data_IF_880193239058
#
_entry.id   IF_880193239058
#
_cell.length_a   1.000
_cell.length_b   1.000
_cell.length_c   1.000
_cell.angle_alpha   90.00
_cell.angle_beta   90.00
_cell.angle_gamma   90.00
#
_symmetry.space_group_name_H-M   'P 1'
#
loop_
_entity.id
_entity.type
_entity.pdbx_description
1 polymer ?
#
# COMPACT_ATOMS: atom_id res chain seq x y z
N UNK A 1 -29.79 13.29 28.04
CA UNK A 1 -29.47 14.18 29.00
C UNK A 1 -27.62 13.68 29.37
N UNK A 2 -26.89 14.39 28.90
CA UNK A 2 -25.24 14.21 28.57
C UNK A 2 -24.66 14.92 29.24
N UNK A 3 -24.38 14.40 30.74
CA UNK A 3 -23.54 15.14 31.97
C UNK A 3 -22.29 15.92 31.21
N UNK A 4 -21.78 17.19 31.69
CA UNK A 4 -20.52 18.26 31.06
C UNK A 4 -19.01 17.00 31.91
N UNK A 5 -18.03 16.80 31.20
CA UNK A 5 -17.31 16.30 31.52
C UNK A 5 -16.51 17.75 32.36
N UNK A 6 -16.47 17.32 33.62
CA UNK A 6 -15.64 18.77 34.08
C UNK A 6 -14.15 18.54 33.60
N UNK A 7 -13.45 19.42 33.59
CA UNK A 7 -12.05 19.25 32.91
C UNK A 7 -11.59 19.93 34.41
N UNK A 8 -11.32 18.92 35.94
CA UNK A 8 -10.69 19.55 36.49
C UNK A 8 -9.17 19.60 36.17
N UNK A 9 -8.70 21.00 36.21
CA UNK A 9 -7.67 21.80 35.87
C UNK A 9 -6.83 21.66 37.95
N UNK A 10 -5.70 20.42 38.20
CA UNK A 10 -5.11 20.26 39.18
C UNK A 10 -4.32 21.74 39.15
N UNK A 11 -4.37 22.50 39.90
CA UNK A 11 -3.21 23.21 40.59
C UNK A 11 -2.13 23.15 41.25
N UNK A 12 -0.79 23.01 40.15
CA UNK A 12 0.38 22.31 40.53
C UNK A 12 0.82 23.66 40.97
N UNK A 13 0.81 24.06 42.36
CA UNK A 13 1.72 24.59 42.97
C UNK A 13 2.69 23.90 44.48
N UNK A 14 3.70 23.21 43.99
CA UNK A 14 4.74 23.73 45.22
C UNK A 14 6.03 23.53 45.19
N UNK A 15 7.02 24.45 45.40
CA UNK A 15 8.13 24.42 44.91
C UNK A 15 9.12 23.66 45.66
N UNK A 16 9.87 22.84 44.39
CA UNK A 16 11.64 22.88 44.93
C UNK A 16 12.53 23.47 43.79
N UNK A 17 13.25 24.61 44.14
CA UNK A 17 13.94 24.79 43.23
C UNK A 17 15.25 24.11 42.78
N UNK A 18 15.23 23.00 41.91
CA UNK A 18 16.45 22.28 41.62
C UNK A 18 16.81 23.38 40.21
N UNK A 19 17.95 23.73 40.41
CA UNK A 19 19.13 25.17 39.63
C UNK A 19 19.23 24.03 38.69
N UNK A 20 18.17 23.48 37.47
CA UNK A 20 18.80 22.63 36.11
C UNK A 20 18.48 23.99 35.37
N UNK A 21 19.64 24.50 35.04
CA UNK A 21 19.44 25.61 33.85
C UNK A 21 19.27 24.69 32.40
N UNK A 22 18.07 24.13 32.42
CA UNK A 22 17.60 23.31 31.07
C UNK A 22 16.62 24.35 30.56
N UNK A 23 17.13 24.26 29.01
CA UNK A 23 17.26 24.98 28.15
C UNK A 23 15.51 24.77 27.71
N UNK A 24 14.54 25.63 27.39
CA UNK A 24 13.09 25.32 27.41
C UNK A 24 12.88 25.19 25.80
N UNK A 25 12.32 24.68 24.97
CA UNK A 25 12.05 24.35 23.91
C UNK A 25 11.60 24.92 23.43
N UNK A 26 11.24 25.60 22.43
CA UNK A 26 10.13 25.67 21.53
C UNK A 26 9.62 25.16 20.36
N UNK A 27 9.34 24.11 20.74
CA UNK A 27 8.98 23.60 19.88
C UNK A 27 7.16 23.95 19.77
N UNK A 28 6.45 23.28 18.35
CA UNK A 28 5.10 23.92 17.80
C UNK A 28 4.34 22.43 18.40
N UNK A 29 3.71 22.20 19.16
CA UNK A 29 2.37 21.05 19.67
C UNK A 29 2.09 20.15 18.78
N UNK A 30 1.89 19.23 19.02
CA UNK A 30 1.49 18.72 17.56
C UNK A 30 0.15 18.96 16.93
N UNK A 31 0.34 18.88 15.70
CA UNK A 31 -0.96 19.03 14.44
C UNK A 31 -2.31 18.70 14.97
N UNK A 32 -2.30 17.57 15.60
CA UNK A 32 -3.46 16.63 15.46
C UNK A 32 -3.67 16.30 17.09
N UNK A 33 -2.85 16.35 18.15
CA UNK A 33 -3.45 16.49 19.17
C UNK A 33 -3.62 15.32 20.06
N UNK A 34 -4.83 15.32 20.47
CA UNK A 34 -5.61 14.18 20.96
C UNK A 34 -6.41 12.90 20.28
N UNK A 35 -6.93 13.92 18.55
CA UNK A 35 -7.86 13.32 18.04
C UNK A 35 -7.83 11.97 17.61
N UNK A 36 -6.14 11.06 17.68
CA UNK A 36 -5.84 9.92 17.23
C UNK A 36 -5.94 8.97 18.55
N UNK A 37 -6.48 9.66 19.83
CA UNK A 37 -5.98 8.46 21.12
C UNK A 37 -7.29 7.90 21.34
N UNK A 38 -8.93 8.24 20.63
CA UNK A 38 -9.61 8.21 20.88
C UNK A 38 -9.50 6.52 19.09
N UNK A 39 -9.78 5.38 19.43
CA UNK A 39 -10.15 4.82 18.42
C UNK A 39 -11.61 4.81 17.86
N UNK A 40 -11.68 4.97 17.06
CA UNK A 40 -13.26 4.56 16.00
C UNK A 40 -13.55 3.63 16.17
N UNK A 41 -14.80 3.13 17.21
CA UNK A 41 -15.25 1.89 16.98
C UNK A 41 -14.98 1.41 15.43
N UNK A 42 -14.68 -0.34 15.81
CA UNK A 42 -14.09 -0.68 14.97
C UNK A 42 -15.35 -0.07 12.96
N UNK A 43 -15.34 -0.42 12.36
CA UNK A 43 -16.09 0.31 11.37
C UNK A 43 -16.70 -1.18 10.43
N UNK A 44 -18.05 -1.24 11.07
CA UNK A 44 -18.37 -2.76 10.65
C UNK A 44 -19.32 -2.90 9.41
N UNK A 45 -18.44 -3.06 8.37
CA UNK A 45 -19.05 -2.90 7.16
C UNK A 45 -20.55 -3.76 6.76
N UNK A 46 -20.98 -3.41 6.10
CA UNK A 46 -22.72 -3.84 5.94
C UNK A 46 -22.55 -4.93 5.15
N UNK A 47 -23.42 -5.89 4.81
CA UNK A 47 -23.48 -7.18 4.58
C UNK A 47 -23.03 -7.28 3.16
N UNK A 48 -23.88 -6.05 2.41
CA UNK A 48 -23.92 -5.93 1.11
C UNK A 48 -22.80 -4.95 0.72
N UNK A 49 -22.14 -4.04 1.62
CA UNK A 49 -20.48 -3.39 0.88
C UNK A 49 -19.68 -4.95 0.75
N UNK A 50 -19.62 -5.61 1.72
CA UNK A 50 -18.80 -7.25 2.31
C UNK A 50 -18.74 -7.88 1.29
N UNK A 51 -20.15 -8.25 0.45
CA UNK A 51 -20.12 -8.99 -0.58
C UNK A 51 -19.93 -8.37 -1.73
N UNK A 52 -19.76 -7.01 -2.17
CA UNK A 52 -19.59 -6.61 -3.12
C UNK A 52 -18.15 -6.20 -3.32
N UNK A 53 -17.39 -6.62 -2.01
CA UNK A 53 -16.06 -6.17 -1.77
C UNK A 53 -15.27 -7.83 -1.97
N UNK A 54 -15.86 -8.84 -1.95
CA UNK A 54 -15.53 -10.09 -1.64
C UNK A 54 -15.75 -10.60 -3.27
N UNK A 55 -16.87 -10.03 -4.21
CA UNK A 55 -16.86 -9.95 -5.31
C UNK A 55 -16.07 -9.62 -6.41
N UNK A 56 -15.66 -8.31 -6.16
CA UNK A 56 -14.58 -7.16 -6.71
C UNK A 56 -13.42 -8.23 -6.55
N UNK A 57 -13.15 -8.50 -5.33
CA UNK A 57 -11.62 -9.18 -4.95
C UNK A 57 -11.21 -10.53 -5.97
N UNK A 58 -12.49 -11.50 -6.07
CA UNK A 58 -12.45 -12.44 -6.82
C UNK A 58 -12.11 -11.71 -8.48
N UNK A 59 -12.69 -11.00 -8.69
CA UNK A 59 -12.91 -10.48 -10.23
C UNK A 59 -11.49 -10.09 -10.36
N UNK A 60 -10.77 -9.39 -9.79
CA UNK A 60 -9.30 -8.88 -9.76
C UNK A 60 -8.30 -10.10 -9.66
N UNK A 61 -8.62 -10.74 -9.20
CA UNK A 61 -8.15 -12.29 -8.56
C UNK A 61 -7.87 -13.12 -10.14
N UNK A 62 -9.82 -13.03 -10.75
CA UNK A 62 -9.30 -13.90 -12.03
C UNK A 62 -8.40 -12.80 -12.96
N UNK A 63 -8.81 -11.60 -13.46
CA UNK A 63 -7.67 -11.12 -14.08
C UNK A 63 -6.57 -11.39 -14.49
N UNK A 64 -5.48 -11.59 -12.89
CA UNK A 64 -4.87 -12.10 -12.75
C UNK A 64 -3.82 -13.28 -13.64
N UNK A 65 -4.77 -13.83 -12.68
CA UNK A 65 -4.80 -15.61 -13.04
C UNK A 65 -5.15 -16.12 -14.27
N UNK A 66 -5.71 -14.92 -15.55
CA UNK A 66 -6.34 -15.64 -16.91
C UNK A 66 -5.58 -16.17 -17.23
N UNK A 67 -5.49 -17.25 -18.23
CA UNK A 67 -4.76 -17.89 -18.88
C UNK A 67 -4.41 -16.80 -20.48
N UNK A 68 -3.85 -15.45 -20.30
CA UNK A 68 -3.48 -14.88 -21.52
C UNK A 68 -2.41 -15.18 -22.02
N UNK A 69 -2.24 -15.71 -22.78
CA UNK A 69 -0.85 -15.77 -23.24
C UNK A 69 0.19 -14.51 -23.51
N UNK A 70 -0.35 -13.38 -23.51
CA UNK A 70 0.09 -12.19 -23.61
C UNK A 70 0.64 -11.45 -21.93
N UNK A 71 1.82 -11.38 -22.00
CA UNK A 71 2.46 -10.61 -21.17
C UNK A 71 1.90 -9.15 -21.02
N UNK A 72 1.72 -8.39 -22.00
CA UNK A 72 1.09 -7.15 -21.84
C UNK A 72 -0.14 -6.68 -21.28
N UNK A 73 -0.92 -7.69 -21.46
CA UNK A 73 -2.20 -7.69 -21.03
C UNK A 73 -2.30 -7.86 -19.17
N UNK A 74 -1.23 -8.72 -18.74
CA UNK A 74 -0.90 -8.77 -16.84
C UNK A 74 -0.27 -7.67 -16.69
N UNK A 75 0.19 -7.04 -17.12
CA UNK A 75 1.89 -5.91 -16.54
C UNK A 75 0.62 -4.62 -15.91
N UNK A 76 -0.33 -3.84 -17.11
CA UNK A 76 -0.96 -3.14 -16.43
C UNK A 76 -2.25 -3.42 -15.16
N UNK A 77 -2.41 -4.33 -14.85
CA UNK A 77 -3.06 -5.04 -13.96
C UNK A 77 -2.36 -5.31 -12.67
N UNK A 78 -1.64 -5.54 -12.48
CA UNK A 78 -0.49 -5.59 -11.92
C UNK A 78 0.35 -4.28 -11.16
N UNK A 79 0.26 -3.22 -12.09
CA UNK A 79 1.09 -1.96 -11.69
C UNK A 79 -1.03 -0.99 -11.14
N UNK A 80 -1.48 -1.27 -11.83
CA UNK A 80 -2.73 -0.72 -10.90
C UNK A 80 -3.17 -1.30 -9.73
N UNK A 81 -2.69 -2.75 -9.13
CA UNK A 81 -3.03 -3.16 -7.96
C UNK A 81 -2.08 -2.50 -7.26
N UNK A 82 -0.65 -2.59 -7.61
CA UNK A 82 0.29 -1.99 -6.63
C UNK A 82 0.16 -0.34 -6.35
N UNK A 83 -0.56 0.14 -7.08
CA UNK A 83 -0.67 1.84 -7.25
C UNK A 83 -1.94 2.18 -6.09
N UNK A 84 -2.82 1.10 -5.84
CA UNK A 84 -4.09 1.07 -5.48
C UNK A 84 -3.66 1.11 -3.83
N UNK A 85 -2.40 0.26 -3.47
CA UNK A 85 -2.02 0.10 -2.13
C UNK A 85 -2.88 -1.16 -1.99
N UNK A 86 -3.39 -1.91 -2.42
CA UNK A 86 -4.27 -3.44 -2.34
C UNK A 86 -3.57 -4.71 -2.68
N UNK A 87 -1.80 -4.69 -3.15
CA UNK A 87 -1.50 -5.85 -3.71
C UNK A 87 -1.06 -6.83 -2.54
N UNK A 88 -1.51 -6.37 -1.40
CA UNK A 88 -1.25 -7.65 -0.11
C UNK A 88 -2.45 -8.66 -0.22
N UNK A 89 -3.46 -8.23 -1.12
CA UNK A 89 -4.83 -9.30 -1.28
C UNK A 89 -4.02 -10.39 -2.54
N UNK A 90 -3.43 -10.15 -3.51
CA UNK A 90 -2.98 -10.87 -4.41
C UNK A 90 -1.38 -11.34 -4.49
N UNK A 91 -0.78 -11.20 -3.11
CA UNK A 91 0.55 -11.36 -3.20
C UNK A 91 0.96 -12.92 -4.45
N UNK A 92 0.63 -13.97 -4.04
CA UNK A 92 0.52 -15.10 -5.09
C UNK A 92 0.31 -15.08 -6.00
N UNK A 93 -0.78 -14.56 -6.61
CA UNK A 93 -1.22 -14.49 -7.95
C UNK A 93 -0.49 -13.36 -8.66
N UNK A 94 0.88 -11.92 -7.73
CA UNK A 94 1.40 -11.51 -8.33
C UNK A 94 2.77 -12.03 -8.79
N UNK A 95 3.05 -12.99 -7.80
CA UNK A 95 4.36 -13.62 -7.73
C UNK A 95 4.40 -14.86 -9.04
N UNK A 96 3.65 -15.35 -9.31
CA UNK A 96 2.99 -16.28 -10.28
C UNK A 96 2.88 -16.01 -11.93
N UNK A 97 2.43 -14.77 -12.08
CA UNK A 97 2.19 -13.99 -13.03
C UNK A 97 3.53 -13.48 -13.51
N UNK A 98 4.53 -12.70 -12.34
CA UNK A 98 5.52 -12.48 -12.85
C UNK A 98 6.56 -13.30 -13.13
N UNK A 99 6.74 -14.42 -12.50
CA UNK A 99 7.39 -15.62 -12.67
C UNK A 99 7.00 -16.00 -14.38
N UNK A 100 5.95 -15.98 -14.76
CA UNK A 100 5.80 -16.49 -16.40
C UNK A 100 5.90 -15.14 -17.05
N UNK A 101 6.16 -13.73 -16.78
CA UNK A 101 6.12 -12.76 -18.14
C UNK A 101 7.90 -12.60 -17.88
N UNK A 102 8.56 -13.52 -16.71
CA UNK A 102 10.28 -13.19 -16.47
C UNK A 102 10.60 -14.18 -17.16
N UNK A 103 9.98 -15.09 -17.54
CA UNK A 103 10.10 -16.56 -18.35
C UNK A 103 10.59 -15.61 -19.86
N UNK A 104 9.29 -15.07 -20.10
CA UNK A 104 8.98 -14.61 -21.48
C UNK A 104 9.98 -13.84 -21.85
N UNK A 105 10.24 -12.67 -20.65
CA UNK A 105 11.06 -11.80 -21.17
C UNK A 105 12.70 -12.91 -21.19
N UNK A 106 12.77 -13.61 -20.89
CA UNK A 106 14.42 -14.42 -20.80
C UNK A 106 14.68 -15.24 -21.90
N UNK A 107 12.95 -15.31 -22.73
CA UNK A 107 13.29 -16.36 -23.97
C UNK A 107 12.78 -15.62 -25.05
N UNK A 108 12.79 -14.23 -24.80
CA UNK A 108 12.70 -13.09 -25.94
C UNK A 108 11.06 -13.74 -26.40
N UNK A 109 10.11 -14.14 -26.05
CA UNK A 109 9.16 -14.57 -25.72
C UNK A 109 7.96 -13.11 -25.69
N UNK A 110 7.42 -12.64 -26.67
CA UNK A 110 6.08 -11.40 -26.84
C UNK A 110 7.17 -9.87 -26.23
N UNK A 111 8.52 -10.13 -26.27
CA UNK A 111 9.46 -8.74 -26.85
C UNK A 111 9.06 -8.06 -27.30
N UNK A 112 9.22 -8.59 -28.93
CA UNK A 112 9.20 -7.89 -30.30
C UNK A 112 8.29 -7.68 -30.51
N UNK A 113 8.26 -5.66 -30.65
CA UNK A 113 6.98 -4.53 -30.65
C UNK A 113 6.58 -4.51 -29.74
N UNK A 114 6.76 -4.29 -28.51
CA UNK A 114 6.46 -3.48 -27.10
C UNK A 114 6.95 -2.30 -27.16
N UNK A 115 6.45 -1.26 -26.87
CA UNK A 115 6.00 -0.10 -26.57
C UNK A 115 7.08 0.65 -25.19
N UNK A 116 7.97 1.82 -25.17
CA UNK A 116 8.33 2.13 -24.12
C UNK A 116 8.12 1.86 -22.60
N UNK A 117 6.50 2.21 -22.93
CA UNK A 117 5.60 2.29 -21.75
C UNK A 117 5.45 0.53 -21.31
N UNK A 118 5.40 -0.70 -22.06
CA UNK A 118 5.21 -1.81 -21.55
C UNK A 118 6.92 -2.19 -21.15
N UNK A 119 7.45 -1.89 -22.00
CA UNK A 119 9.49 -2.13 -21.46
C UNK A 119 9.62 -1.65 -20.11
N UNK A 120 9.48 -0.71 -20.08
CA UNK A 120 9.70 0.55 -18.94
C UNK A 120 8.62 -0.26 -17.58
N UNK A 121 7.32 -0.56 -17.58
CA UNK A 121 6.89 -1.31 -16.47
C UNK A 121 7.09 -2.70 -16.28
N UNK A 122 7.45 -3.29 -17.18
CA UNK A 122 7.68 -4.85 -16.93
C UNK A 122 9.54 -4.63 -16.27
N UNK A 123 10.38 -4.02 -16.99
CA UNK A 123 11.42 -4.32 -15.82
C UNK A 123 10.98 -3.35 -14.65
N UNK A 124 10.68 -2.37 -14.27
CA UNK A 124 10.29 -1.80 -13.15
C UNK A 124 9.73 -3.05 -11.81
N UNK A 125 8.36 -3.62 -12.52
CA UNK A 125 8.09 -4.34 -12.12
C UNK A 125 8.81 -5.82 -11.55
N UNK A 126 9.15 -6.24 -12.29
CA UNK A 126 10.64 -7.31 -12.30
C UNK A 126 11.55 -7.07 -11.11
N UNK A 127 12.39 -5.88 -11.31
CA UNK A 127 12.98 -5.76 -10.45
C UNK A 127 12.66 -5.34 -9.23
N UNK A 128 11.65 -4.72 -9.09
CA UNK A 128 10.67 -4.33 -7.38
C UNK A 128 10.63 -5.96 -6.41
N UNK A 129 10.40 -6.81 -7.47
CA UNK A 129 9.84 -8.33 -6.92
C UNK A 129 11.39 -9.10 -6.99
N UNK A 130 12.57 -8.24 -7.54
CA UNK A 130 13.75 -8.99 -7.09
C UNK A 130 14.40 -9.91 -8.25
N UNK A 131 13.58 -10.29 -9.37
CA UNK A 131 14.20 -10.64 -11.12
C UNK A 131 15.08 -10.01 -11.28
N UNK A 132 16.14 -10.77 -11.46
CA UNK A 132 17.34 -10.12 -12.46
C UNK A 132 17.18 -9.95 -13.68
N UNK A 133 17.10 -8.76 -14.07
CA UNK A 133 17.03 -7.87 -15.14
C UNK A 133 18.10 -6.82 -16.05
N UNK A 134 18.63 -7.40 -16.51
CA UNK A 134 19.54 -6.46 -17.58
C UNK A 134 19.19 -5.23 -18.28
N UNK A 135 19.79 -4.50 -18.04
CA UNK A 135 19.71 -3.05 -18.46
C UNK A 135 19.92 -2.61 -19.88
N UNK A 136 20.34 -4.22 -21.14
CA UNK A 136 20.80 -3.58 -22.17
C UNK A 136 19.68 -4.51 -23.03
N UNK A 137 18.45 -4.70 -22.30
CA UNK A 137 17.60 -5.45 -22.71
C UNK A 137 16.02 -5.07 -22.81
N UNK A 138 16.44 -3.60 -22.51
CA UNK A 138 15.19 -2.53 -22.83
C UNK A 138 15.16 -1.78 -23.81
#
# INVERSE_FOLDING_TARGET
MSSPISTNLVPSQHGNTSKENRHLSKFKPSFWGDIFLSSPSEMEMDAGTQQEYEELKQEVRRMLVANTDKSSQKLPIIDAVQRLGVAYHFEKEIEEALEIIYHHHCNHIEIDGDDLYTTAVRFRLLREHGFDVHCGMA
#
